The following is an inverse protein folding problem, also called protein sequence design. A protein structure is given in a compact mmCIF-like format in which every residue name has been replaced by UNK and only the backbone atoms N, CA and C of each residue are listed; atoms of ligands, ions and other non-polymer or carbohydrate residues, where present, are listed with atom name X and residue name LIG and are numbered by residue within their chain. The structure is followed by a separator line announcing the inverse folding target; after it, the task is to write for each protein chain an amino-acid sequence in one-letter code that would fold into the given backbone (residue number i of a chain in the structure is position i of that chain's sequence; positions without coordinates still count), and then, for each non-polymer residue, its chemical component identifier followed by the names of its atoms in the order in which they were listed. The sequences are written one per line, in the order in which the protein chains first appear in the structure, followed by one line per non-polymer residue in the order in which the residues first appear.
data_IF_656543540474
#
_entry.id   IF_656543540474
#
_cell.length_a   1.000
_cell.length_b   1.000
_cell.length_c   1.000
_cell.angle_alpha   90.00
_cell.angle_beta   90.00
_cell.angle_gamma   90.00
#
_symmetry.space_group_name_H-M   'P 1'
#
loop_
_entity.id
_entity.type
_entity.pdbx_description
1 polymer ?
#
# COMPACT_ATOMS: atom_id res chain seq x y z
N UNK A 1 -8.11 -5.12 16.68
CA UNK A 1 -9.02 -6.24 16.54
C UNK A 1 -9.43 -6.10 15.41
N UNK A 2 -8.97 -5.24 14.50
CA UNK A 2 -8.83 -4.59 13.21
C UNK A 2 -8.42 -5.14 12.06
N UNK A 3 -6.81 -5.38 11.85
CA UNK A 3 -5.82 -6.08 11.33
C UNK A 3 -6.31 -8.14 10.54
N UNK A 4 -6.23 -8.62 11.50
CA UNK A 4 -7.10 -10.26 11.88
C UNK A 4 -7.73 -9.97 10.69
N UNK A 5 -9.10 -9.12 10.53
CA UNK A 5 -10.01 -9.02 9.76
C UNK A 5 -9.59 -9.32 8.70
N UNK A 6 -8.29 -8.78 8.01
CA UNK A 6 -8.37 -8.42 6.85
C UNK A 6 -7.44 -9.21 6.29
N UNK A 7 -6.93 -9.67 7.17
CA UNK A 7 -5.66 -11.30 6.87
C UNK A 7 -4.58 -10.37 6.28
N UNK A 8 -4.06 -9.48 6.20
CA UNK A 8 -2.96 -8.61 6.35
C UNK A 8 -1.79 -9.22 6.55
N UNK A 9 -2.27 -9.71 8.08
CA UNK A 9 -0.80 -10.45 8.92
C UNK A 9 -0.64 -11.72 8.37
N UNK A 10 -0.93 -12.59 8.09
CA UNK A 10 -0.96 -13.48 7.00
C UNK A 10 -0.72 -13.68 5.68
N UNK A 11 -0.09 -12.47 4.97
CA UNK A 11 0.24 -12.38 4.04
C UNK A 11 1.53 -12.88 3.59
N UNK A 12 2.33 -13.43 2.79
CA UNK A 12 3.53 -14.16 3.01
C UNK A 12 4.63 -12.80 1.92
N UNK A 13 5.47 -12.70 3.29
CA UNK A 13 6.81 -11.85 3.07
C UNK A 13 6.67 -10.94 3.33
N UNK A 14 5.50 -10.25 4.81
CA UNK A 14 4.72 -8.98 4.80
C UNK A 14 5.84 -8.82 6.19
N UNK A 15 6.51 -7.34 5.87
CA UNK A 15 7.56 -6.93 7.04
C UNK A 15 6.67 -5.99 7.78
N UNK A 16 5.45 -5.37 7.54
CA UNK A 16 4.70 -4.30 8.29
C UNK A 16 3.66 -3.85 7.63
N UNK A 17 2.81 -3.30 8.25
CA UNK A 17 1.67 -2.68 7.67
C UNK A 17 0.93 -1.94 8.59
N UNK A 18 0.43 -1.20 7.95
CA UNK A 18 -0.41 0.29 8.75
C UNK A 18 -1.48 0.21 8.52
N UNK A 19 -2.71 0.62 9.09
CA UNK A 19 -3.93 0.42 8.49
C UNK A 19 -4.93 2.16 9.23
N UNK A 20 -5.23 3.13 8.08
CA UNK A 20 -6.06 3.89 8.46
C UNK A 20 -7.26 4.13 8.32
N UNK A 21 -8.29 4.94 9.40
CA UNK A 21 -9.10 5.27 8.32
C UNK A 21 -9.26 6.41 7.34
N UNK A 22 -10.44 6.41 6.84
CA UNK A 22 -10.56 7.65 5.33
C UNK A 22 -9.81 8.96 5.85
N UNK A 23 -9.62 9.61 6.79
CA UNK A 23 -9.22 10.07 7.84
C UNK A 23 -7.43 10.68 7.59
N UNK A 24 -7.20 9.42 7.68
CA UNK A 24 -5.36 9.27 7.69
C UNK A 24 -5.34 8.39 9.27
N UNK A 25 -6.62 8.94 9.94
CA UNK A 25 -6.20 8.27 11.58
C UNK A 25 -5.47 6.86 11.95
N UNK A 26 -4.36 6.51 12.19
CA UNK A 26 -4.34 5.26 12.85
C UNK A 26 -4.61 4.06 13.38
N UNK A 27 -5.63 3.25 12.71
CA UNK A 27 -6.55 2.45 13.51
C UNK A 27 -5.62 1.08 13.58
N UNK A 28 -4.52 0.56 13.33
CA UNK A 28 -3.62 -0.49 13.54
C UNK A 28 -2.35 -0.20 12.78
N UNK A 29 -1.73 -0.90 13.44
CA UNK A 29 -0.25 -1.32 12.85
C UNK A 29 0.84 -1.84 13.22
N UNK A 30 1.78 -2.91 12.49
CA UNK A 30 2.48 -4.08 13.05
C UNK A 30 3.57 -3.95 12.38
N UNK A 31 4.94 -4.32 12.81
CA UNK A 31 6.15 -4.92 12.01
C UNK A 31 6.75 -3.57 11.72
N UNK A 32 7.47 -3.48 10.57
CA UNK A 32 8.29 -2.29 10.28
C UNK A 32 7.38 -0.87 10.24
N UNK A 33 6.15 -0.97 10.08
CA UNK A 33 5.09 0.28 10.23
C UNK A 33 4.26 0.65 11.16
N UNK A 34 4.92 0.01 12.60
CA UNK A 34 4.36 -0.14 13.56
C UNK A 34 4.22 1.53 14.16
N UNK A 35 3.15 2.25 14.46
CA UNK A 35 3.03 3.06 15.08
C UNK A 35 3.41 4.76 14.09
N UNK A 36 4.13 4.60 12.77
CA UNK A 36 4.62 5.17 11.52
C UNK A 36 3.48 6.20 11.95
N UNK A 37 2.53 6.89 12.21
CA UNK A 37 1.98 7.91 11.60
C UNK A 37 1.87 8.39 10.88
N UNK A 38 3.27 9.10 10.62
CA UNK A 38 3.99 9.89 9.46
C UNK A 38 3.74 9.21 7.84
N UNK A 39 3.66 8.27 7.72
CA UNK A 39 3.05 7.61 6.06
C UNK A 39 1.59 8.28 6.12
N UNK A 40 0.93 8.42 7.18
CA UNK A 40 -0.29 9.15 6.95
C UNK A 40 -0.77 9.86 5.54
N UNK A 41 -0.16 11.17 5.75
CA UNK A 41 -0.60 12.40 5.05
C UNK A 41 0.46 12.12 3.44
N UNK A 42 1.64 11.55 3.65
CA UNK A 42 1.58 11.60 2.22
C UNK A 42 1.08 10.33 0.89
N UNK A 43 0.60 9.16 1.85
CA UNK A 43 -0.23 8.28 1.32
C UNK A 43 -1.68 8.59 1.07
N UNK A 44 -2.33 9.63 1.66
CA UNK A 44 -3.51 10.50 1.49
C UNK A 44 -3.45 11.48 0.66
N UNK A 45 -1.63 11.96 -0.18
CA UNK A 45 -1.40 12.85 -1.07
C UNK A 45 -1.66 11.94 -2.05
N UNK A 46 -1.00 11.21 -2.20
CA UNK A 46 -0.97 10.01 -3.57
C UNK A 46 -2.31 9.61 -3.96
N UNK A 47 -3.10 9.49 -2.83
CA UNK A 47 -4.60 9.02 -3.27
C UNK A 47 -5.32 10.14 -3.51
N UNK A 48 -5.21 11.19 -2.91
CA UNK A 48 -5.74 12.60 -3.62
C UNK A 48 -5.56 12.96 -4.78
N UNK A 49 -4.17 12.33 -5.38
CA UNK A 49 -3.99 13.00 -6.65
C UNK A 49 -4.21 11.86 -7.75
N UNK A 50 -4.15 10.57 -7.25
CA UNK A 50 -4.67 9.70 -8.05
C UNK A 50 -6.32 9.55 -8.36
N UNK A 51 -6.63 10.44 -7.36
CA UNK A 51 -8.27 10.67 -7.86
C UNK A 51 -8.61 11.48 -8.18
N UNK A 52 -7.82 12.66 -8.44
CA UNK A 52 -8.16 13.79 -10.17
C UNK A 52 -7.46 13.35 -11.11
N UNK A 53 -6.73 12.35 -11.18
CA UNK A 53 -5.90 11.98 -12.26
C UNK A 53 -6.88 10.51 -12.85
N UNK A 54 -7.91 10.07 -11.79
CA UNK A 54 -8.21 8.82 -12.14
C UNK A 54 -8.91 8.69 -13.98
N UNK A 55 -10.02 9.79 -14.53
CA UNK A 55 -9.96 10.07 -16.01
C UNK A 55 -9.15 9.71 -16.48
N UNK A 56 -7.95 9.86 -16.73
CA UNK A 56 -6.71 9.84 -17.35
C UNK A 56 -5.97 8.82 -17.16
N UNK A 57 -5.79 8.38 -16.23
CA UNK A 57 -4.63 7.26 -15.67
C UNK A 57 -5.65 5.49 -15.88
N UNK A 58 -6.89 5.93 -15.23
CA UNK A 58 -7.38 4.46 -15.47
C UNK A 58 -8.60 4.77 -16.12
N UNK A 59 -9.03 5.48 -16.90
CA UNK A 59 -10.39 5.83 -17.88
C UNK A 59 -11.75 5.00 -17.03
N UNK A 60 -11.89 3.98 -17.56
CA UNK A 60 -12.68 2.97 -17.10
C UNK A 60 -12.64 1.71 -16.12
N UNK A 61 -11.54 1.98 -15.82
CA UNK A 61 -10.71 0.68 -14.99
C UNK A 61 -10.65 1.36 -13.49
N UNK A 62 -11.10 0.61 -12.39
CA UNK A 62 -11.21 0.79 -10.87
C UNK A 62 -9.94 0.55 -10.61
N UNK A 63 -9.33 1.23 -9.65
CA UNK A 63 -7.76 0.90 -8.79
C UNK A 63 -7.57 0.46 -8.11
N UNK A 64 -7.14 -0.97 -8.15
CA UNK A 64 -6.87 -1.94 -7.25
C UNK A 64 -5.35 -1.77 -6.25
N UNK A 65 -4.54 -1.09 -6.43
CA UNK A 65 -3.19 -0.82 -5.69
C UNK A 65 -2.42 0.27 -6.16
N UNK A 66 -1.52 0.79 -4.97
CA UNK A 66 -0.52 1.29 -5.76
C UNK A 66 1.03 0.71 -4.96
N UNK A 67 1.65 0.37 -5.65
CA UNK A 67 3.03 -0.11 -5.14
C UNK A 67 3.95 0.26 -5.48
N UNK A 68 5.05 0.73 -4.41
CA UNK A 68 6.05 1.72 -4.36
C UNK A 68 6.98 0.73 -4.38
N UNK A 69 7.92 0.89 -4.83
CA UNK A 69 9.33 0.16 -4.72
C UNK A 69 10.56 0.68 -4.25
N UNK A 70 10.93 0.20 -3.38
CA UNK A 70 12.00 0.80 -2.37
C UNK A 70 12.85 -0.21 -2.47
N UNK A 71 14.30 0.37 -2.02
CA UNK A 71 15.76 -1.04 -2.07
C UNK A 71 15.29 -2.04 -1.09
N UNK A 72 14.93 -3.34 -1.85
CA UNK A 72 14.45 -4.34 -1.30
C UNK A 72 13.51 -4.44 -0.57
N UNK A 73 12.48 -3.88 -0.72
CA UNK A 73 11.05 -3.98 -0.08
C UNK A 73 9.90 -3.28 -1.51
N UNK A 74 9.01 -3.66 -1.23
CA UNK A 74 7.90 -3.11 -2.21
C UNK A 74 6.63 -2.64 -0.62
N UNK A 75 6.10 -1.58 -0.76
CA UNK A 75 5.08 -1.06 -0.54
C UNK A 75 3.58 -1.08 -1.04
N UNK A 76 2.37 -2.13 -0.32
CA UNK A 76 1.15 -2.03 -1.56
C UNK A 76 0.23 -0.90 -0.67
N UNK A 77 -0.15 -0.48 -1.69
CA UNK A 77 -1.43 0.73 -0.92
C UNK A 77 -3.01 0.44 -1.62
N UNK A 78 -3.52 -0.11 -0.81
CA UNK A 78 -5.21 -0.34 -1.08
C UNK A 78 -5.95 0.10 -0.19
N UNK A 79 -7.38 -0.53 -0.80
CA UNK A 79 -8.25 0.38 0.46
C UNK A 79 -8.99 -1.18 0.31
N UNK A 80 -9.54 -1.21 1.24
CA UNK A 80 -10.54 -2.44 2.14
C UNK A 80 -11.41 -2.04 2.99
N UNK A 81 -12.65 -2.52 2.83
CA UNK A 81 -14.10 -2.27 3.95
C UNK A 81 -13.39 -0.49 4.39
N UNK A 82 -13.92 0.34 3.62
CA UNK A 82 -13.23 1.85 3.86
C UNK A 82 -12.34 2.29 4.49
N UNK A 83 -11.14 1.52 4.84
CA UNK A 83 -9.75 1.33 5.28
C UNK A 83 -8.56 1.70 4.13
N UNK A 84 -7.45 2.69 3.99
CA UNK A 84 -6.63 2.52 3.80
C UNK A 84 -5.54 1.49 4.05
N UNK A 85 -5.23 0.58 3.91
CA UNK A 85 -4.02 -0.42 4.39
C UNK A 85 -2.61 -0.06 3.22
N UNK A 86 -1.55 0.06 4.15
CA UNK A 86 -0.17 0.36 3.68
C UNK A 86 0.56 -1.28 4.35
N UNK A 87 0.82 -1.70 3.63
CA UNK A 87 1.53 -3.27 3.51
C UNK A 87 3.10 -2.86 3.37
N UNK A 88 4.42 -3.11 3.98
CA UNK A 88 5.51 -3.42 3.66
C UNK A 88 6.20 -4.96 3.09
N UNK A 89 6.57 -5.03 2.15
CA UNK A 89 6.52 -6.50 1.42
C UNK A 89 8.36 -6.41 1.27
N UNK A 90 8.26 -7.70 1.73
CA UNK A 90 9.90 -7.88 0.71
C UNK A 90 9.75 -7.74 -0.43
N UNK A 91 10.42 -7.47 -1.43
CA UNK A 91 10.54 -7.14 -2.88
C UNK A 91 11.35 -8.61 -3.16
N UNK A 92 10.18 -9.80 -3.65
CA UNK A 92 10.05 -10.49 -4.59
C UNK A 92 11.13 -10.13 -5.64
N UNK A 93 12.12 -10.20 -6.28
CA UNK A 93 13.04 -10.10 -7.18
C UNK A 93 12.53 -10.80 -8.08
N UNK A 94 11.58 -11.10 -8.82
CA UNK A 94 11.17 -12.32 -9.77
C UNK A 94 12.39 -12.15 -10.38
N UNK A 95 13.62 -12.37 -10.62
CA UNK A 95 14.61 -12.87 -11.62
C UNK A 95 14.89 -12.99 -13.21
N UNK A 96 13.65 -12.30 -13.71
CA UNK A 96 13.38 -12.30 -15.36
C UNK A 96 14.64 -11.84 -15.36
N UNK A 97 15.20 -13.16 -16.31
CA UNK A 97 16.70 -12.54 -17.19
C UNK A 97 16.35 -11.86 -18.07
N UNK A 98 15.42 -11.54 -18.78
CA UNK A 98 15.33 -10.26 -19.50
C UNK A 98 14.43 -9.51 -19.79
N UNK A 99 14.81 -7.67 -19.22
CA UNK A 99 14.00 -6.84 -20.47
C UNK A 99 15.39 -5.50 -19.93
N UNK A 100 16.55 -5.39 -20.53
CA UNK A 100 17.14 -4.10 -20.64
C UNK A 100 16.11 -3.35 -21.53
N UNK A 101 15.82 -2.25 -20.25
CA UNK A 101 14.69 -0.84 -20.87
C UNK A 101 16.07 -0.22 -21.76
N UNK A 102 15.93 0.49 -22.19
CA UNK A 102 16.35 1.41 -23.22
C UNK A 102 15.75 2.96 -22.31
#
# INVERSE_FOLDING_TARGET
MTAQIMGIDRMQGVLGYLVLNEEGAVMNSMGDLKNNESLSEPVLGILRALQKGRQLICKDEEFQNIQVYAKGAVFVIFRQSQKICIVKKHLEIETDSNHSLI
#
